data_IF_797640040628
#
_entry.id   IF_797640040628
#
_cell.length_a   1.000
_cell.length_b   1.000
_cell.length_c   1.000
_cell.angle_alpha   90.00
_cell.angle_beta   90.00
_cell.angle_gamma   90.00
#
_symmetry.space_group_name_H-M   'P 1'
#
loop_
_entity.id
_entity.type
_entity.pdbx_description
1 polymer ?
#
# COMPACT_ATOMS: atom_id res chain seq x y z
N UNK A 1 -1.56 25.13 -14.82
CA UNK A 1 0.30 24.23 -15.10
C UNK A 1 0.32 22.79 -14.16
N UNK A 2 0.76 22.28 -15.01
CA UNK A 2 1.25 21.31 -13.74
C UNK A 2 2.50 21.09 -13.14
N UNK A 3 2.41 20.85 -12.09
CA UNK A 3 3.54 21.03 -11.06
C UNK A 3 4.78 20.13 -11.25
N UNK A 4 4.82 19.60 -12.00
CA UNK A 4 5.53 18.31 -12.82
C UNK A 4 5.50 17.39 -13.17
N UNK A 5 6.16 16.25 -13.67
CA UNK A 5 5.80 14.57 -14.29
C UNK A 5 6.00 13.90 -13.09
N UNK A 6 5.54 12.85 -12.52
CA UNK A 6 5.96 11.76 -12.22
C UNK A 6 6.09 10.32 -13.35
N UNK A 7 7.30 9.60 -12.71
CA UNK A 7 7.27 8.61 -13.56
C UNK A 7 7.34 7.07 -12.91
N UNK A 8 6.62 6.09 -12.82
CA UNK A 8 6.78 5.16 -12.45
C UNK A 8 6.92 3.94 -13.36
N UNK A 9 8.47 3.39 -12.94
CA UNK A 9 8.90 2.42 -13.56
C UNK A 9 8.50 1.14 -12.70
N UNK A 10 7.93 0.42 -12.88
CA UNK A 10 7.36 -0.97 -11.85
C UNK A 10 7.51 -2.23 -12.96
N UNK A 11 7.24 -3.65 -12.54
CA UNK A 11 7.02 -4.76 -12.81
C UNK A 11 5.59 -4.82 -12.92
N UNK A 12 4.92 -5.31 -13.67
CA UNK A 12 3.69 -5.64 -13.49
C UNK A 12 3.43 -6.87 -12.99
N UNK A 13 2.84 -7.10 -11.66
CA UNK A 13 2.87 -8.46 -11.22
C UNK A 13 1.77 -9.61 -11.85
N UNK A 14 0.58 -9.32 -12.60
CA UNK A 14 0.37 -9.79 -13.60
C UNK A 14 1.04 -10.55 -14.87
N UNK A 15 1.30 -9.41 -15.73
CA UNK A 15 2.10 -10.03 -16.67
C UNK A 15 3.60 -10.50 -16.69
N UNK A 16 4.43 -10.05 -15.38
CA UNK A 16 5.82 -10.18 -15.73
C UNK A 16 6.31 -8.88 -16.03
N UNK A 17 5.85 -8.11 -17.48
CA UNK A 17 6.43 -7.31 -17.66
C UNK A 17 6.78 -5.88 -16.91
N UNK A 18 7.93 -5.28 -17.76
CA UNK A 18 8.35 -4.23 -17.13
C UNK A 18 7.35 -3.25 -17.42
N UNK A 19 6.34 -1.87 -16.62
CA UNK A 19 5.94 -1.05 -17.13
C UNK A 19 6.85 0.33 -17.09
N UNK A 20 5.86 1.00 -17.84
CA UNK A 20 6.69 2.95 -17.16
C UNK A 20 4.88 3.43 -17.66
N UNK A 21 4.83 4.09 -16.20
CA UNK A 21 3.78 5.21 -16.28
C UNK A 21 4.20 6.42 -15.90
N UNK A 22 3.81 7.18 -16.66
CA UNK A 22 4.15 8.86 -17.07
C UNK A 22 2.95 9.64 -16.44
N UNK A 23 2.56 10.49 -15.35
CA UNK A 23 1.42 11.33 -14.91
C UNK A 23 1.66 12.66 -14.61
N UNK A 24 1.35 13.44 -15.59
CA UNK A 24 1.04 14.94 -14.10
C UNK A 24 0.48 14.93 -13.10
N UNK A 25 1.59 16.10 -12.62
CA UNK A 25 0.88 16.57 -11.31
C UNK A 25 0.44 17.67 -11.33
N UNK A 26 -1.44 17.48 -11.54
CA UNK A 26 -2.10 18.57 -11.31
C UNK A 26 -1.28 19.40 -9.69
N UNK A 27 -2.11 20.58 -9.98
CA UNK A 27 -1.95 21.85 -8.54
C UNK A 27 -2.93 21.26 -8.03
N UNK A 28 -2.86 21.33 -6.32
CA UNK A 28 -3.91 20.98 -5.47
C UNK A 28 -5.17 21.40 -5.49
N UNK A 29 -5.98 21.15 -6.16
CA UNK A 29 -7.46 21.32 -6.03
C UNK A 29 -7.60 20.53 -4.75
N UNK A 30 -7.81 21.56 -3.69
CA UNK A 30 -8.97 21.75 -2.49
C UNK A 30 -8.71 20.27 -1.65
N UNK A 31 -7.77 19.40 -1.07
CA UNK A 31 -7.43 18.17 -0.49
C UNK A 31 -8.84 17.76 -0.21
N UNK A 32 -8.91 16.61 -0.90
CA UNK A 32 -10.33 15.61 -0.76
C UNK A 32 -9.79 14.90 0.30
N UNK A 33 -9.97 14.93 0.98
CA UNK A 33 -10.24 14.12 2.08
C UNK A 33 -9.52 12.63 1.96
N UNK A 34 -8.84 12.01 2.43
CA UNK A 34 -8.31 10.48 2.44
C UNK A 34 -9.39 9.31 2.12
N UNK A 35 -10.34 9.88 3.05
CA UNK A 35 -11.40 8.57 2.37
C UNK A 35 -12.40 8.59 1.90
N UNK A 36 -12.65 9.63 1.32
CA UNK A 36 -12.91 10.41 -0.19
C UNK A 36 -12.41 9.94 -1.28
N UNK A 37 -11.40 9.49 -0.99
CA UNK A 37 -10.26 9.42 -2.50
C UNK A 37 -10.54 8.24 -3.07
N UNK A 38 -10.75 7.42 -4.52
CA UNK A 38 -10.47 6.47 -5.01
C UNK A 38 -10.29 5.22 -4.18
N UNK A 39 -11.14 4.09 -3.91
CA UNK A 39 -11.02 2.94 -3.24
C UNK A 39 -9.38 1.95 -3.50
N UNK A 40 -8.96 2.64 -4.67
CA UNK A 40 -7.85 1.79 -5.64
C UNK A 40 -6.44 2.62 -4.98
N UNK A 41 -6.93 3.79 -4.87
CA UNK A 41 -5.55 4.32 -4.15
C UNK A 41 -5.46 4.37 -2.92
N UNK A 42 -6.41 4.11 -1.96
CA UNK A 42 -6.39 3.89 -0.75
C UNK A 42 -5.83 2.64 -0.20
N UNK A 43 -6.23 1.83 -1.53
CA UNK A 43 -5.45 0.24 -1.28
C UNK A 43 -4.02 0.12 -1.41
N UNK A 44 -3.77 0.87 -2.38
CA UNK A 44 -2.22 1.66 -2.94
C UNK A 44 -1.32 1.88 -1.91
N UNK A 45 -2.14 2.87 -1.11
CA UNK A 45 -1.77 3.51 0.05
C UNK A 45 -1.18 2.73 1.04
N UNK A 46 -2.28 1.73 1.42
CA UNK A 46 -1.78 0.78 2.86
C UNK A 46 -1.23 0.10 2.31
N UNK A 47 -1.11 -0.42 0.65
CA UNK A 47 0.07 -1.56 0.28
C UNK A 47 1.61 -0.90 0.46
N UNK A 48 1.77 0.36 0.25
CA UNK A 48 2.83 1.28 0.72
C UNK A 48 3.24 1.74 1.57
N UNK A 49 2.39 1.83 2.73
CA UNK A 49 3.12 2.05 4.04
C UNK A 49 3.08 0.70 4.77
N UNK A 50 2.49 -0.41 4.76
CA UNK A 50 3.04 -1.87 5.14
C UNK A 50 3.88 -1.75 4.65
N UNK A 51 4.68 -2.10 3.26
CA UNK A 51 6.48 -2.14 2.97
C UNK A 51 7.02 -1.09 3.20
N UNK A 52 6.77 0.07 4.04
CA UNK A 52 7.70 1.00 4.65
C UNK A 52 7.65 -0.01 5.52
N UNK A 53 6.78 -0.21 6.83
CA UNK A 53 6.67 -0.97 7.71
C UNK A 53 8.22 -1.63 7.65
N UNK A 54 7.42 -2.80 6.91
CA UNK A 54 8.75 -3.84 6.73
C UNK A 54 9.59 -3.93 6.56
N UNK A 55 10.62 -2.94 5.86
CA UNK A 55 11.30 -2.38 5.82
C UNK A 55 12.30 -1.14 6.00
N UNK A 56 11.49 -0.95 7.79
CA UNK A 56 11.96 -0.71 8.96
C UNK A 56 12.34 1.48 8.10
N UNK A 57 11.52 1.38 7.21
CA UNK A 57 12.23 3.05 6.70
C UNK A 57 11.70 4.21 7.54
N UNK A 58 12.36 4.90 7.44
CA UNK A 58 11.74 6.33 8.36
C UNK A 58 10.52 7.09 7.66
N UNK A 59 10.34 6.89 6.67
CA UNK A 59 9.05 7.36 5.93
C UNK A 59 7.64 6.59 6.70
N UNK A 60 7.90 5.20 7.62
CA UNK A 60 6.98 4.38 8.42
C UNK A 60 7.08 5.03 9.98
N UNK A 61 8.38 6.13 10.09
CA UNK A 61 8.29 6.27 11.73
C UNK A 61 6.86 6.61 12.48
N UNK A 62 6.54 5.78 13.18
CA UNK A 62 5.55 6.12 13.80
C UNK A 62 3.85 5.59 13.24
N UNK A 63 4.11 5.06 12.35
CA UNK A 63 3.05 4.23 11.63
C UNK A 63 3.32 2.62 12.20
N UNK A 64 1.51 2.10 12.35
CA UNK A 64 1.31 1.08 13.02
C UNK A 64 1.31 -0.02 12.12
N UNK A 65 0.91 -1.71 11.69
CA UNK A 65 0.14 -2.04 11.52
C UNK A 65 -0.99 -2.05 11.25
N UNK A 66 -1.57 -1.97 13.28
CA UNK A 66 -2.73 -1.58 13.12
C UNK A 66 -3.78 0.14 12.14
N UNK A 67 -3.27 0.76 12.00
CA UNK A 67 -3.11 2.18 11.07
C UNK A 67 -3.22 1.92 9.57
N UNK A 68 -2.33 0.75 9.23
CA UNK A 68 -2.61 0.19 7.74
C UNK A 68 -4.54 -0.77 8.16
N UNK A 69 -4.28 -1.82 9.19
CA UNK A 69 -5.40 -2.14 9.16
C UNK A 69 -6.66 -1.32 9.31
N UNK A 70 -6.60 -0.57 9.97
CA UNK A 70 -7.61 0.68 9.59
C UNK A 70 -8.01 1.32 8.15
N UNK A 71 -7.24 1.35 7.64
CA UNK A 71 -7.05 1.86 5.89
C UNK A 71 -8.29 0.91 5.03
N UNK A 72 -7.20 -0.04 5.72
CA UNK A 72 -7.62 -1.93 4.73
C UNK A 72 -9.50 -2.52 4.85
N UNK A 73 -10.16 -1.78 6.22
CA UNK A 73 -11.12 -2.62 6.83
C UNK A 73 -12.14 -2.11 5.56
N UNK A 74 -12.45 -0.51 5.30
CA UNK A 74 -13.04 -0.07 4.66
C UNK A 74 -13.10 -0.73 3.21
N UNK A 75 -11.97 -0.65 2.69
CA UNK A 75 -11.33 -1.02 1.53
C UNK A 75 -11.83 -2.48 1.11
N UNK A 76 -11.42 -3.46 1.97
CA UNK A 76 -11.98 -4.79 1.70
C UNK A 76 -13.76 -5.07 1.66
N UNK A 77 -14.09 -4.23 2.56
CA UNK A 77 -16.01 -4.46 2.05
C UNK A 77 -16.17 -3.68 0.84
N UNK A 78 -15.67 -2.42 0.55
CA UNK A 78 -16.08 -1.77 -1.09
C UNK A 78 -15.36 -2.64 -2.15
N UNK A 79 -14.42 -3.47 -2.38
CA UNK A 79 -13.93 -4.03 -3.29
C UNK A 79 -13.94 -5.80 -3.09
N UNK A 80 -15.00 -5.79 -2.18
CA UNK A 80 -15.59 -7.56 -1.83
C UNK A 80 -15.29 -8.68 -2.65
N UNK A 81 -14.92 -8.49 -3.99
CA UNK A 81 -14.33 -9.99 -4.79
C UNK A 81 -13.32 -10.32 -4.63
N UNK A 82 -12.17 -9.87 -3.88
CA UNK A 82 -10.82 -10.26 -4.08
C UNK A 82 -10.17 -10.93 -2.96
N UNK A 83 -10.30 -12.04 -2.55
CA UNK A 83 -9.84 -12.87 -1.51
C UNK A 83 -8.07 -12.51 -1.15
N UNK A 84 -7.55 -11.68 -2.10
CA UNK A 84 -6.18 -11.18 -1.59
C UNK A 84 -6.12 -9.99 -1.02
N UNK A 85 -7.11 -9.04 -0.69
CA UNK A 85 -7.78 -7.91 0.07
C UNK A 85 -7.84 -8.47 0.92
N UNK A 86 -8.54 -9.61 1.24
CA UNK A 86 -8.96 -9.64 2.81
C UNK A 86 -7.81 -10.39 3.66
N UNK A 87 -6.93 -11.26 2.92
CA UNK A 87 -5.88 -11.86 3.25
C UNK A 87 -4.51 -10.53 3.42
N UNK A 88 -4.60 -9.54 2.95
CA UNK A 88 -3.83 -8.53 2.82
C UNK A 88 -4.23 -7.57 4.46
N UNK A 89 -5.74 -7.91 4.90
CA UNK A 89 -6.25 -7.11 5.35
C UNK A 89 -6.03 -7.95 6.99
N UNK A 90 -5.84 -9.44 6.86
CA UNK A 90 -5.83 -10.13 8.24
C UNK A 90 -4.01 -10.39 8.44
N UNK A 91 -3.13 -9.95 7.56
CA UNK A 91 -1.55 -9.58 7.69
C UNK A 91 -1.54 -8.63 8.26
N UNK A 92 -2.26 -7.62 8.15
CA UNK A 92 -2.09 -6.44 9.02
C UNK A 92 -2.88 -6.10 9.99
N UNK A 93 -3.79 -6.89 10.52
CA UNK A 93 -4.24 -6.88 11.92
C UNK A 93 -3.62 -8.01 12.46
N UNK A 94 -2.79 -9.03 12.31
CA UNK A 94 -2.03 -10.32 12.96
C UNK A 94 -0.36 -9.44 13.11
N UNK A 95 -0.53 -7.87 12.33
CA UNK A 95 1.25 -7.66 12.94
C UNK A 95 1.81 -8.77 12.57
N UNK A 96 2.00 -9.42 11.12
CA UNK A 96 3.18 -10.53 11.12
C UNK A 96 3.43 -10.85 12.49
N UNK A 97 3.42 -11.97 12.91
CA UNK A 97 4.22 -12.62 13.58
C UNK A 97 4.91 -13.75 12.67
N UNK A 98 5.74 -13.34 12.44
CA UNK A 98 6.77 -13.84 11.33
C UNK A 98 7.69 -15.17 12.19
N UNK A 99 7.00 -16.50 12.27
CA UNK A 99 7.95 -18.00 12.31
C UNK A 99 8.92 -17.62 11.77
N UNK A 100 9.84 -16.51 11.10
CA UNK A 100 11.28 -17.07 10.56
C UNK A 100 11.99 -18.07 11.90
N UNK A 101 11.77 -19.42 11.00
CA UNK A 101 12.84 -19.94 12.15
C UNK A 101 14.05 -19.81 11.74
N UNK A 102 14.87 -18.97 12.47
CA UNK A 102 16.10 -18.74 12.15
C UNK A 102 16.63 -20.42 12.33
N UNK A 103 17.33 -20.30 10.91
CA UNK A 103 18.28 -21.98 11.10
C UNK A 103 19.78 -21.26 11.91
N UNK A 104 19.76 -22.07 12.63
CA UNK A 104 20.80 -21.50 14.02
C UNK A 104 21.93 -22.53 13.45
N UNK A 105 23.12 -21.93 13.66
CA UNK A 105 24.69 -22.15 12.85
C UNK A 105 24.78 -23.42 12.71
N UNK A 106 25.38 -24.07 11.99
CA UNK A 106 26.06 -25.23 11.92
C UNK A 106 26.89 -25.50 13.57
#
# INVERSE_FOLDING_TARGET
>A
EPLGIVRVRCRNALTGQMEEIEQPVAPPSGATPFEAMDVRFRLAAAAAEFSEILRGSPFAAGSSFGDVARVLRPVALELSIENRIQEFLRMAEMGLTPKFQEAGPP
#
